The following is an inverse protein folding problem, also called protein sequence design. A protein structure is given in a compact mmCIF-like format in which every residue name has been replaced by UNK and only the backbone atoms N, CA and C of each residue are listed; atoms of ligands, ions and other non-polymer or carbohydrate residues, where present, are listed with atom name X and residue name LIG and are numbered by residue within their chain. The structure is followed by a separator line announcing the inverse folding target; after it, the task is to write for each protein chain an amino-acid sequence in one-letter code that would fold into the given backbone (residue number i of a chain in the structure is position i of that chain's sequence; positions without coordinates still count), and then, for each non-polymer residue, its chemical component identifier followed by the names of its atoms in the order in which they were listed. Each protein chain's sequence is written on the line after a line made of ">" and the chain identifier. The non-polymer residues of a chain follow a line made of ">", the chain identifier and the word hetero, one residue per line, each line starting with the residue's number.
data_IF_769741443318
#
_entry.id   IF_769741443318
#
_cell.length_a   1.000
_cell.length_b   1.000
_cell.length_c   1.000
_cell.angle_alpha   90.00
_cell.angle_beta   90.00
_cell.angle_gamma   90.00
#
_symmetry.space_group_name_H-M   'P 1'
#
loop_
_entity.id
_entity.type
_entity.pdbx_description
1 polymer ?
#
# COMPACT_ATOMS: atom_id res chain seq x y z
N UNK A 1 3.73 0.18 -26.43
CA UNK A 1 3.78 0.06 -24.72
C UNK A 1 3.12 1.20 -24.11
N UNK A 2 1.83 1.78 -23.77
CA UNK A 2 0.96 2.73 -22.98
C UNK A 2 1.87 2.61 -21.89
N UNK A 3 2.34 4.14 -21.60
CA UNK A 3 2.69 5.10 -20.17
C UNK A 3 1.79 5.33 -19.89
N UNK A 4 1.82 4.46 -18.72
CA UNK A 4 0.31 5.31 -17.85
C UNK A 4 1.36 5.64 -16.82
N UNK A 5 1.14 7.32 -16.76
CA UNK A 5 1.78 8.64 -15.88
C UNK A 5 1.71 8.66 -14.69
N UNK A 6 0.71 7.50 -13.58
CA UNK A 6 0.85 7.17 -12.60
C UNK A 6 1.36 5.96 -12.38
N UNK A 7 1.90 5.21 -13.18
CA UNK A 7 2.73 3.90 -12.73
C UNK A 7 4.15 4.60 -12.92
N UNK A 8 4.46 5.15 -14.33
CA UNK A 8 5.85 6.11 -13.73
C UNK A 8 6.37 6.97 -12.62
N UNK A 9 5.52 7.32 -12.29
CA UNK A 9 5.93 8.58 -11.12
C UNK A 9 6.03 7.39 -9.94
N UNK A 10 5.29 6.12 -9.79
CA UNK A 10 4.97 5.35 -8.28
C UNK A 10 6.54 4.73 -8.75
N UNK A 11 7.11 4.51 -9.89
CA UNK A 11 8.60 3.50 -10.24
C UNK A 11 9.49 4.84 -9.72
N UNK A 12 9.48 5.83 -10.35
CA UNK A 12 10.23 6.92 -9.51
C UNK A 12 10.48 7.12 -8.35
N UNK A 13 9.06 6.85 -7.84
CA UNK A 13 9.47 7.14 -6.01
C UNK A 13 9.99 6.07 -5.75
N UNK A 14 9.90 4.79 -5.92
CA UNK A 14 9.92 3.47 -5.55
C UNK A 14 11.44 3.49 -5.54
N UNK A 15 12.08 3.76 -6.53
CA UNK A 15 13.99 4.01 -7.47
C UNK A 15 14.42 4.58 -6.40
N UNK A 16 13.66 5.95 -5.87
CA UNK A 16 13.98 7.11 -5.21
C UNK A 16 14.16 6.48 -3.55
N UNK A 17 13.64 5.93 -3.06
CA UNK A 17 13.41 4.85 -2.30
C UNK A 17 14.35 3.73 -2.00
N UNK A 18 14.46 2.75 -2.49
CA UNK A 18 15.48 1.75 -3.18
C UNK A 18 17.35 2.80 -2.80
N UNK A 19 17.36 3.72 -3.56
CA UNK A 19 18.31 4.31 -3.88
C UNK A 19 18.88 4.93 -1.84
N UNK A 20 18.04 5.99 -1.42
CA UNK A 20 17.99 6.04 -0.40
C UNK A 20 18.49 5.01 0.91
N UNK A 21 17.93 3.69 0.30
CA UNK A 21 18.29 2.28 1.22
C UNK A 21 19.48 1.98 0.89
N UNK A 22 20.23 1.80 0.31
CA UNK A 22 21.16 1.50 -0.42
C UNK A 22 20.85 -0.40 -1.27
N UNK A 23 19.80 0.11 -1.57
CA UNK A 23 19.30 -1.64 -2.42
C UNK A 23 18.59 -2.50 -1.38
N UNK A 24 18.82 -2.25 0.09
CA UNK A 24 18.65 -2.95 1.32
C UNK A 24 17.05 -3.49 1.61
N UNK A 25 16.97 -4.39 1.27
CA UNK A 25 15.13 -4.40 1.76
C UNK A 25 15.06 -4.65 3.21
N UNK A 26 15.96 -5.16 3.83
CA UNK A 26 15.83 -4.62 5.62
C UNK A 26 15.43 -3.54 5.85
N UNK A 27 16.36 -2.18 5.11
CA UNK A 27 16.65 -0.81 5.51
C UNK A 27 14.78 -0.51 4.85
N UNK A 28 14.67 -0.79 3.06
CA UNK A 28 13.76 -0.43 2.75
C UNK A 28 12.36 -0.85 3.93
N UNK A 29 12.28 -2.27 4.22
CA UNK A 29 10.74 -2.35 5.55
C UNK A 29 10.99 -1.84 6.72
N UNK A 30 11.95 -1.62 7.27
CA UNK A 30 12.21 -0.41 8.29
C UNK A 30 12.06 1.29 8.15
N UNK A 31 12.48 1.61 7.12
CA UNK A 31 11.55 2.63 6.36
C UNK A 31 9.82 2.98 6.17
N UNK A 32 9.47 1.87 5.83
CA UNK A 32 8.12 1.88 5.49
C UNK A 32 7.20 1.74 6.74
N UNK A 33 7.84 0.85 8.18
CA UNK A 33 7.55 0.81 9.74
C UNK A 33 7.18 2.15 9.95
N UNK A 34 8.04 3.02 9.97
CA UNK A 34 8.36 4.01 10.45
C UNK A 34 7.54 5.63 10.12
N UNK A 35 7.67 5.51 8.05
CA UNK A 35 6.47 6.07 7.51
C UNK A 35 5.07 5.42 8.23
N UNK A 36 4.68 4.36 8.23
CA UNK A 36 3.26 3.70 9.17
C UNK A 36 3.09 4.26 10.25
N UNK A 37 4.05 4.61 11.36
CA UNK A 37 3.95 4.76 12.73
C UNK A 37 3.51 6.36 12.64
N UNK A 38 3.99 7.24 11.46
CA UNK A 38 3.78 8.26 12.12
C UNK A 38 2.43 8.81 11.18
N UNK A 39 1.62 7.79 9.87
CA UNK A 39 0.63 8.05 9.39
C UNK A 39 -0.87 8.02 10.31
N UNK A 40 -1.18 8.92 10.04
CA UNK A 40 -2.49 9.41 10.68
C UNK A 40 -3.60 9.08 10.08
N UNK A 41 -3.48 8.14 8.94
CA UNK A 41 -4.75 7.97 7.78
C UNK A 41 -5.63 6.99 8.22
N UNK A 42 -6.17 6.27 7.79
CA UNK A 42 -6.29 4.62 7.65
C UNK A 42 -5.86 3.99 7.26
N UNK A 43 -4.92 3.17 8.07
CA UNK A 43 -4.52 1.69 7.61
C UNK A 43 -5.28 0.41 6.69
N UNK A 44 -5.88 0.15 5.49
CA UNK A 44 -6.19 -0.58 5.52
C UNK A 44 -5.58 -2.07 5.35
N UNK A 45 -5.92 -3.17 6.23
CA UNK A 45 -5.44 -4.36 6.51
C UNK A 45 -5.91 -5.58 5.69
N UNK A 46 -5.65 -6.52 5.49
CA UNK A 46 -6.09 -8.01 4.24
C UNK A 46 -7.87 -8.11 5.14
N UNK A 47 -7.46 -8.45 6.61
CA UNK A 47 -8.22 -9.06 7.56
C UNK A 47 -9.32 -7.95 7.42
N UNK A 48 -9.39 -6.87 7.75
CA UNK A 48 -10.46 -5.53 7.46
C UNK A 48 -10.98 -5.44 6.16
N UNK A 49 -10.13 -5.64 4.82
CA UNK A 49 -10.97 -5.59 3.56
C UNK A 49 -11.77 -6.95 3.40
N UNK A 50 -11.49 -8.13 3.76
CA UNK A 50 -12.01 -9.24 4.31
C UNK A 50 -13.48 -8.89 4.88
N UNK A 51 -13.43 -9.10 5.96
CA UNK A 51 -14.46 -8.34 6.88
C UNK A 51 -15.33 -7.29 6.09
N UNK A 52 -14.89 -6.72 5.41
CA UNK A 52 -15.78 -5.62 4.65
C UNK A 52 -16.35 -6.34 2.96
N UNK A 53 -15.32 -7.14 2.74
CA UNK A 53 -16.34 -7.87 1.20
C UNK A 53 -17.08 -9.01 1.87
N UNK A 54 -17.04 -9.35 3.27
CA UNK A 54 -18.38 -10.48 3.70
C UNK A 54 -19.55 -9.47 4.13
N UNK A 55 -19.35 -8.25 4.88
CA UNK A 55 -20.15 -7.64 4.94
C UNK A 55 -20.89 -6.94 3.73
N UNK A 56 -20.38 -6.32 2.59
CA UNK A 56 -21.15 -6.48 1.26
C UNK A 56 -21.52 -7.45 1.11
N UNK A 57 -21.16 -8.88 0.50
CA UNK A 57 -22.34 -10.12 0.44
C UNK A 57 -23.32 -10.46 1.20
N UNK A 58 -23.70 -9.66 2.34
CA UNK A 58 -24.51 -10.03 3.25
C UNK A 58 -25.87 -9.36 2.96
N UNK A 59 -25.40 -7.72 2.93
CA UNK A 59 -26.45 -6.94 2.53
C UNK A 59 -27.09 -7.16 1.51
N UNK A 60 -26.32 -7.71 0.29
CA UNK A 60 -26.89 -8.05 -1.27
C UNK A 60 -27.92 -8.75 -1.27
N UNK A 61 -27.96 -9.73 -0.33
CA UNK A 61 -28.68 -11.26 -0.12
C UNK A 61 -29.83 -10.97 0.38
N UNK A 62 -30.18 -9.91 1.03
CA UNK A 62 -31.65 -9.17 1.94
C UNK A 62 -32.30 -8.38 0.95
N UNK A 63 -32.24 -8.13 -0.28
CA UNK A 63 -32.91 -7.22 -1.40
C UNK A 63 -33.26 -8.40 -2.38
#
# INVERSE_FOLDING_TARGET
>A
MWKDPIVEEVRAARQKIAAECGYDLKKILERDREVLKQWKGKVVTKEELMKQRGRTRSASQQK
#
